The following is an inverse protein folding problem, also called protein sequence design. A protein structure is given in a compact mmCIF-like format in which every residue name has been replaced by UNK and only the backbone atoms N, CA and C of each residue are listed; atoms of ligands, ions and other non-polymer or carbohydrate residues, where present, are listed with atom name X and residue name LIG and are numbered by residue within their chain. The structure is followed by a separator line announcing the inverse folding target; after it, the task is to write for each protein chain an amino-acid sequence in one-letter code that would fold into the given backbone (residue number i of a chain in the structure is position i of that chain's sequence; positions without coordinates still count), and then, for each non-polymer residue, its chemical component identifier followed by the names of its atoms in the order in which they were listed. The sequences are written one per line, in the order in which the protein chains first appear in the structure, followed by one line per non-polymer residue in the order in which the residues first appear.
data_IF_739878807637
#
_entry.id   IF_739878807637
#
_cell.length_a   1.000
_cell.length_b   1.000
_cell.length_c   1.000
_cell.angle_alpha   90.00
_cell.angle_beta   90.00
_cell.angle_gamma   90.00
#
_symmetry.space_group_name_H-M   'P 1'
#
loop_
_entity.id
_entity.type
_entity.pdbx_description
1 polymer ?
#
# COMPACT_ATOMS: atom_id res chain seq x y z
N UNK A 1 5.95 -4.84 -16.84
CA UNK A 1 5.43 -4.11 -15.32
C UNK A 1 4.48 -4.12 -14.48
N UNK A 2 4.70 -4.40 -13.48
CA UNK A 2 3.38 -4.43 -12.19
C UNK A 2 3.42 -2.94 -11.59
N UNK A 3 1.88 -2.38 -11.24
CA UNK A 3 1.53 -1.45 -10.89
C UNK A 3 0.54 -1.80 -9.91
N UNK A 4 1.10 -1.24 -8.43
CA UNK A 4 -0.27 -1.58 -7.68
C UNK A 4 -0.75 -0.16 -6.91
N UNK A 5 -1.94 0.12 -6.83
CA UNK A 5 -2.39 1.59 -6.80
C UNK A 5 -2.53 1.36 -5.47
N UNK A 6 -2.24 2.21 -4.12
CA UNK A 6 -1.91 2.49 -2.98
C UNK A 6 -2.80 4.01 -2.49
N UNK A 7 -3.44 3.60 -1.47
CA UNK A 7 -4.79 4.61 -1.05
C UNK A 7 -3.80 5.51 0.35
N UNK A 8 -2.77 4.67 0.59
CA UNK A 8 -1.97 5.33 1.94
C UNK A 8 -0.95 5.13 1.89
N UNK A 9 0.43 6.06 2.26
CA UNK A 9 1.33 5.98 2.34
C UNK A 9 1.85 4.79 3.48
N UNK A 10 1.26 4.95 4.28
CA UNK A 10 1.45 3.90 5.64
C UNK A 10 0.22 3.44 6.28
N UNK A 11 0.39 1.90 6.97
CA UNK A 11 -0.28 1.55 7.85
C UNK A 11 -0.40 2.51 9.02
N UNK A 12 -1.71 2.42 10.23
CA UNK A 12 -2.09 2.77 11.05
C UNK A 12 -0.56 2.69 12.32
N UNK A 13 -0.53 1.34 12.63
CA UNK A 13 0.50 1.07 13.48
C UNK A 13 2.11 1.89 13.15
N UNK A 14 1.95 2.72 12.25
CA UNK A 14 3.21 3.27 12.03
C UNK A 14 3.15 5.04 12.93
N UNK A 15 1.81 5.08 13.27
CA UNK A 15 1.44 6.38 13.55
C UNK A 15 1.05 5.76 15.74
N UNK A 16 0.95 4.53 15.42
CA UNK A 16 -0.04 3.79 16.45
C UNK A 16 2.08 3.93 17.52
N UNK A 17 1.76 3.93 19.06
CA UNK A 17 2.67 3.53 20.61
C UNK A 17 2.26 2.21 21.08
N UNK A 18 3.36 1.86 21.29
CA UNK A 18 3.57 0.47 22.18
C UNK A 18 3.40 -0.91 21.82
N UNK A 19 2.86 -1.47 22.29
CA UNK A 19 2.68 -2.88 21.60
C UNK A 19 2.62 -3.04 19.91
N UNK A 20 1.00 -1.57 19.52
CA UNK A 20 0.81 -2.16 18.46
C UNK A 20 1.53 -1.27 17.58
N UNK A 21 2.40 -0.55 17.56
CA UNK A 21 3.80 0.03 16.65
C UNK A 21 4.35 -0.75 16.09
N UNK A 22 4.48 -0.38 14.86
CA UNK A 22 5.48 -0.99 13.60
C UNK A 22 5.94 0.17 12.98
N UNK A 23 7.68 0.18 12.93
CA UNK A 23 8.59 0.74 12.19
C UNK A 23 8.00 0.36 10.57
N UNK A 24 6.93 0.69 10.18
CA UNK A 24 6.72 0.00 8.45
C UNK A 24 6.35 0.64 8.07
N UNK A 25 6.65 1.06 6.72
CA UNK A 25 6.42 2.06 5.76
C UNK A 25 6.60 1.40 3.87
N UNK A 26 5.67 0.72 3.77
CA UNK A 26 5.66 0.10 2.42
C UNK A 26 6.81 0.81 1.27
N UNK A 27 6.95 0.11 0.54
CA UNK A 27 7.59 0.77 -0.61
C UNK A 27 7.53 -0.28 -1.89
N UNK A 28 8.20 -0.20 -2.88
CA UNK A 28 8.18 -0.98 -3.78
C UNK A 28 8.72 -2.60 -3.71
N UNK A 29 9.56 -2.90 -2.56
CA UNK A 29 9.85 -4.10 -2.32
C UNK A 29 9.22 -4.84 -1.35
N UNK A 30 8.59 -3.96 -0.29
CA UNK A 30 7.42 -4.32 0.52
C UNK A 30 6.62 -4.72 -0.69
N UNK A 31 5.65 -3.92 -1.42
CA UNK A 31 4.63 -4.76 -2.10
C UNK A 31 5.18 -5.49 -3.37
N UNK A 32 6.46 -5.81 -3.51
CA UNK A 32 6.69 -7.00 -4.12
C UNK A 32 7.17 -8.55 -3.12
N UNK A 33 7.02 -8.58 -1.54
CA UNK A 33 6.64 -9.34 -0.67
C UNK A 33 8.45 -9.63 0.13
N UNK A 34 8.82 -8.49 -0.25
CA UNK A 34 10.25 -7.93 0.54
C UNK A 34 10.32 -7.02 1.67
N UNK A 35 9.89 -7.64 2.61
CA UNK A 35 10.03 -6.28 4.03
C UNK A 35 10.89 -6.24 4.83
N UNK A 36 11.24 -4.99 5.13
CA UNK A 36 12.84 -4.71 5.81
C UNK A 36 11.90 -4.24 6.95
N UNK A 37 12.94 -4.71 7.93
CA UNK A 37 12.45 -4.77 9.50
C UNK A 37 13.67 -4.36 10.35
N UNK A 38 14.12 -3.49 10.51
CA UNK A 38 15.70 -3.13 11.59
C UNK A 38 15.47 -3.40 12.42
N UNK A 39 14.71 -3.31 13.30
CA UNK A 39 14.15 -3.52 14.62
C UNK A 39 13.34 -5.21 14.89
N UNK A 40 14.34 -6.01 16.15
CA UNK A 40 13.47 -6.71 16.76
C UNK A 40 12.39 -7.02 17.10
N UNK A 41 11.76 -6.15 18.05
CA UNK A 41 10.65 -6.01 18.07
C UNK A 41 9.61 -6.17 17.29
N UNK A 42 9.93 -5.38 16.49
CA UNK A 42 8.60 -5.65 14.91
C UNK A 42 9.03 -6.79 14.34
N UNK A 43 10.05 -7.51 13.76
CA UNK A 43 10.27 -8.83 13.45
C UNK A 43 9.34 -9.89 14.35
N UNK A 44 10.07 -9.75 15.66
CA UNK A 44 9.05 -10.97 16.18
C UNK A 44 7.74 -10.50 16.13
N UNK A 45 7.26 -9.29 16.11
CA UNK A 45 5.28 -9.15 15.66
C UNK A 45 5.29 -9.47 14.33
N UNK A 46 5.90 -10.08 13.87
CA UNK A 46 5.69 -10.45 12.15
C UNK A 46 4.74 -11.80 11.87
N UNK A 47 3.80 -11.87 11.30
CA UNK A 47 3.09 -13.00 11.10
C UNK A 47 2.57 -12.76 9.42
N UNK A 48 1.56 -13.80 9.00
CA UNK A 48 0.85 -13.67 7.91
C UNK A 48 -0.35 -12.64 7.95
N UNK A 49 -0.53 -12.41 9.28
CA UNK A 49 -2.20 -12.25 9.23
C UNK A 49 -1.83 -10.64 9.60
N UNK A 50 -1.03 -9.99 9.79
CA UNK A 50 -0.40 -8.78 10.41
C UNK A 50 0.16 -8.20 9.17
N UNK A 51 0.59 -8.98 8.32
CA UNK A 51 1.36 -8.40 6.77
C UNK A 51 0.13 -8.29 5.81
N UNK A 52 -1.14 -9.30 6.23
CA UNK A 52 -1.36 -9.07 5.14
C UNK A 52 -2.55 -7.71 5.40
N UNK A 53 -2.73 -7.96 6.75
CA UNK A 53 -3.72 -6.75 7.06
C UNK A 53 -2.54 -5.28 6.40
N UNK A 54 -1.86 -5.23 6.83
CA UNK A 54 -0.73 -4.19 6.68
C UNK A 54 -0.79 -3.79 4.92
N UNK A 55 -1.15 -4.40 4.21
CA UNK A 55 -0.71 -4.69 2.93
C UNK A 55 -2.57 -3.76 2.42
N UNK A 56 -3.87 -4.82 3.33
CA UNK A 56 -4.67 -4.67 2.94
C UNK A 56 -5.29 -2.93 3.16
N UNK A 57 -4.98 -2.60 4.09
CA UNK A 57 -5.09 -0.93 4.73
C UNK A 57 -4.49 0.07 3.44
N UNK A 58 -3.34 -0.65 2.97
CA UNK A 58 -2.30 0.69 2.09
C UNK A 58 -2.86 0.82 0.91
N UNK A 59 -3.50 -0.88 0.26
CA UNK A 59 -4.33 -0.65 -1.56
C UNK A 59 -5.21 -0.28 -1.43
N UNK A 60 -5.68 0.11 -2.72
CA UNK A 60 -7.12 0.51 -2.94
C UNK A 60 -7.99 -1.19 -2.65
N UNK A 61 -9.21 -0.75 -2.93
CA UNK A 61 -9.91 -2.15 -3.01
C UNK A 61 -10.54 -2.10 -4.64
N UNK A 62 -10.81 -3.12 -5.15
CA UNK A 62 -10.67 -3.56 -6.76
C UNK A 62 -12.03 -2.43 -7.18
N UNK A 63 -12.95 -2.14 -6.67
CA UNK A 63 -14.11 -1.09 -7.32
C UNK A 63 -12.98 -0.10 -7.68
N UNK A 64 -12.39 0.76 -7.00
CA UNK A 64 -11.74 1.52 -7.03
C UNK A 64 -10.46 1.63 -8.08
N UNK A 65 -9.70 0.25 -7.78
CA UNK A 65 -8.58 -0.26 -8.94
C UNK A 65 -9.12 -0.23 -10.31
N UNK A 66 -10.33 -0.86 -10.68
CA UNK A 66 -10.97 -0.92 -11.64
C UNK A 66 -11.49 0.45 -12.14
N UNK A 67 -11.75 1.55 -11.28
CA UNK A 67 -11.93 2.83 -11.48
C UNK A 67 -11.08 3.42 -12.09
N UNK A 68 -9.97 3.13 -11.30
CA UNK A 68 -8.40 4.10 -12.01
C UNK A 68 -8.30 3.54 -13.28
N UNK A 69 -8.19 1.89 -13.47
CA UNK A 69 -7.81 1.64 -14.25
C UNK A 69 -8.86 2.53 -15.60
N UNK A 70 -10.38 2.41 -15.67
CA UNK A 70 -11.06 3.09 -16.63
C UNK A 70 -10.52 4.27 -16.96
N UNK A 71 -10.62 5.04 -16.12
CA UNK A 71 -10.64 6.60 -15.98
C UNK A 71 -9.19 6.57 -16.85
N UNK A 72 -7.71 5.79 -16.74
CA UNK A 72 -6.31 5.86 -17.06
C UNK A 72 -6.69 5.52 -18.61
N UNK A 73 -7.69 4.78 -19.27
CA UNK A 73 -7.67 3.44 -20.19
C UNK A 73 -8.57 3.85 -21.36
N UNK A 74 -9.05 5.05 -20.44
CA UNK A 74 -10.74 5.13 -21.36
C UNK A 74 -10.08 6.44 -22.50
N UNK A 75 -10.20 6.45 -23.94
CA UNK A 75 -10.50 7.61 -24.76
C UNK A 75 -11.04 8.64 -23.87
N UNK A 76 -9.97 9.84 -24.16
CA UNK A 76 -10.63 10.87 -23.90
C UNK A 76 -11.29 11.98 -25.14
N UNK A 77 -11.83 12.85 -25.45
CA UNK A 77 -11.66 13.55 -26.01
C UNK A 77 -10.55 14.74 -25.86
N UNK A 78 -9.68 15.07 -27.10
CA UNK A 78 -8.47 16.14 -26.99
C UNK A 78 -9.32 17.51 -27.04
N UNK A 79 -9.02 17.91 -25.72
CA UNK A 79 -9.45 19.30 -25.88
C UNK A 79 -8.18 20.41 -26.28
N UNK A 80 -8.97 21.18 -26.95
CA UNK A 80 -8.08 22.18 -27.26
C UNK A 80 -8.19 23.68 -27.05
N UNK A 81 -7.25 23.77 -25.82
CA UNK A 81 -7.53 25.58 -25.39
C UNK A 81 -6.62 26.14 -25.90
N UNK A 82 -7.67 27.02 -26.72
CA UNK A 82 -7.00 28.22 -27.71
C UNK A 82 -5.80 29.28 -27.47
#
# INVERSE_FOLDING_TARGET
SVVIFREKHRPHNYYSTGADHLAMSPGCADMGGVFVVPRREDYDKLDSKLLTSVVREITVDDEIEKGIIWRLTRTQRRLEVG
#
